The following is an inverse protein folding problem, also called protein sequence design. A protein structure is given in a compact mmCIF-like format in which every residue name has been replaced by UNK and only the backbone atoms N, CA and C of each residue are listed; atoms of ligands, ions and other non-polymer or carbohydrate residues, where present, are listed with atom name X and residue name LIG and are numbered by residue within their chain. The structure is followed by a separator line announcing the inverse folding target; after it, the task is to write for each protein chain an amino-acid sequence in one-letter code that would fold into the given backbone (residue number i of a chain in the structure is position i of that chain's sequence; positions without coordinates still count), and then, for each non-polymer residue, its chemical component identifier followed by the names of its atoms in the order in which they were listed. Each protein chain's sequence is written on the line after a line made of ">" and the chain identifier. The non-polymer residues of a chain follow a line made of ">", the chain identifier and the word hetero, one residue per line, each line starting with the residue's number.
data_IF_914201793952
#
_entry.id   IF_914201793952
#
_cell.length_a   1.000
_cell.length_b   1.000
_cell.length_c   1.000
_cell.angle_alpha   90.00
_cell.angle_beta   90.00
_cell.angle_gamma   90.00
#
_symmetry.space_group_name_H-M   'P 1'
#
loop_
_entity.id
_entity.type
_entity.pdbx_description
1 polymer ?
#
# COMPACT_ATOMS: atom_id res chain seq x y z
N UNK A 1 -19.25 -19.84 15.87
CA UNK A 1 -20.02 -19.61 15.64
C UNK A 1 -20.37 -18.57 14.82
N UNK A 2 -21.11 -18.68 13.55
CA UNK A 2 -21.17 -17.80 12.35
C UNK A 2 -22.45 -16.44 12.77
N UNK A 3 -21.93 -15.45 12.65
CA UNK A 3 -22.97 -14.34 12.58
C UNK A 3 -23.98 -13.81 11.59
N UNK A 4 -24.86 -14.62 10.76
CA UNK A 4 -25.36 -14.23 9.61
C UNK A 4 -25.94 -13.10 9.69
N UNK A 5 -25.21 -12.51 8.71
CA UNK A 5 -26.08 -10.48 8.55
C UNK A 5 -27.09 -11.14 7.43
N UNK A 6 -28.31 -10.73 7.21
CA UNK A 6 -29.34 -10.87 6.15
C UNK A 6 -28.95 -10.01 5.33
N UNK A 7 -29.12 -10.48 4.02
CA UNK A 7 -28.76 -9.92 2.79
C UNK A 7 -30.14 -8.91 2.83
N UNK A 8 -30.79 -8.33 4.06
CA UNK A 8 -31.47 -7.31 3.44
C UNK A 8 -31.41 -6.71 4.85
N UNK A 9 -31.87 -5.33 4.55
CA UNK A 9 -31.50 -4.20 5.68
C UNK A 9 -33.02 -4.06 6.26
N UNK A 10 -33.10 -5.01 7.32
CA UNK A 10 -34.90 -4.41 8.32
C UNK A 10 -34.34 -3.13 8.81
N UNK A 11 -35.10 -2.10 8.59
CA UNK A 11 -34.82 -1.15 9.48
C UNK A 11 -35.93 -1.50 10.30
N UNK A 12 -35.69 -1.63 12.10
CA UNK A 12 -36.30 -1.61 13.00
C UNK A 12 -36.29 0.00 13.58
N UNK A 13 -37.15 0.50 14.07
CA UNK A 13 -36.81 2.07 14.84
C UNK A 13 -36.53 1.50 16.08
N UNK A 14 -35.65 2.34 16.72
CA UNK A 14 -34.70 2.22 17.48
C UNK A 14 -33.36 1.25 17.72
N UNK A 15 -33.60 0.51 16.34
CA UNK A 15 -32.48 -0.74 16.63
C UNK A 15 -30.75 -0.16 16.35
N UNK A 16 -29.93 -0.86 17.43
CA UNK A 16 -28.53 0.14 17.25
C UNK A 16 -27.76 -1.04 16.83
N UNK A 17 -27.44 -0.63 15.19
CA UNK A 17 -26.62 -1.39 14.34
C UNK A 17 -25.20 -1.48 15.39
N UNK A 18 -24.11 -2.49 15.24
CA UNK A 18 -22.92 -2.77 15.66
C UNK A 18 -21.91 -3.06 14.77
N UNK A 19 -21.07 -2.32 13.81
CA UNK A 19 -20.32 -2.92 12.73
C UNK A 19 -19.07 -2.90 13.27
N UNK A 20 -18.44 -4.25 13.13
CA UNK A 20 -16.40 -4.18 13.32
C UNK A 20 -16.31 -3.78 12.05
N UNK A 21 -14.86 -2.83 12.27
CA UNK A 21 -14.07 -2.65 11.32
C UNK A 21 -12.42 -3.09 11.43
N UNK A 22 -12.24 -3.98 10.39
CA UNK A 22 -10.66 -4.82 11.06
C UNK A 22 -9.70 -4.35 9.66
N UNK A 23 -8.41 -4.05 10.18
CA UNK A 23 -7.70 -4.18 9.33
C UNK A 23 -7.25 -5.23 8.84
N UNK A 24 -6.82 -5.57 7.61
CA UNK A 24 -6.57 -6.91 6.61
C UNK A 24 -4.78 -7.18 7.16
N UNK A 25 -3.91 -5.77 7.47
CA UNK A 25 -2.83 -6.16 7.98
C UNK A 25 -2.67 -4.73 9.20
N UNK A 26 -1.85 -4.94 9.84
CA UNK A 26 -1.07 -3.78 10.96
C UNK A 26 -1.14 -2.51 9.91
N UNK A 27 -1.39 -1.43 10.71
CA UNK A 27 -1.68 -0.07 10.45
C UNK A 27 -2.01 0.77 11.40
N UNK A 28 -2.43 2.17 10.98
CA UNK A 28 -2.59 3.33 11.84
C UNK A 28 -4.14 4.35 12.44
N UNK A 29 -4.68 3.75 13.65
CA UNK A 29 -5.94 3.94 13.93
C UNK A 29 -5.96 6.05 14.26
N UNK A 30 -6.57 6.27 13.24
CA UNK A 30 -6.67 7.93 12.73
C UNK A 30 -7.97 8.72 14.07
N UNK A 31 -8.56 7.74 15.03
CA UNK A 31 -9.32 8.29 15.56
C UNK A 31 -9.25 7.36 17.10
N UNK A 32 -10.10 8.03 17.83
CA UNK A 32 -9.87 7.72 19.75
C UNK A 32 -11.13 7.13 19.94
N UNK A 33 -11.03 6.52 20.77
CA UNK A 33 -12.24 5.82 21.51
C UNK A 33 -13.26 7.01 22.08
N UNK A 34 -14.87 6.46 21.81
CA UNK A 34 -15.47 7.45 22.14
C UNK A 34 -15.78 8.58 20.99
N UNK A 35 -14.74 8.64 20.31
CA UNK A 35 -14.85 10.22 18.99
C UNK A 35 -16.00 9.50 18.25
N UNK A 36 -16.72 10.34 18.16
CA UNK A 36 -17.72 10.67 16.78
C UNK A 36 -17.21 10.61 15.62
N UNK A 37 -17.69 10.04 14.32
CA UNK A 37 -17.17 10.07 12.82
C UNK A 37 -17.75 9.99 12.29
N UNK A 38 -17.70 10.50 10.87
CA UNK A 38 -18.95 10.65 9.95
C UNK A 38 -19.23 9.63 8.81
N UNK A 39 -19.84 8.93 8.41
CA UNK A 39 -19.78 7.96 7.77
C UNK A 39 -18.85 7.39 6.70
N UNK A 40 -18.77 8.49 6.05
CA UNK A 40 -17.45 9.37 4.48
C UNK A 40 -16.02 9.39 5.28
N UNK A 41 -15.80 9.66 7.11
CA UNK A 41 -14.22 9.47 7.32
C UNK A 41 -13.72 8.60 7.70
N UNK A 42 -11.95 8.52 7.05
CA UNK A 42 -11.07 8.07 7.23
C UNK A 42 -10.97 7.65 8.92
N UNK A 43 -10.98 6.55 9.36
CA UNK A 43 -10.78 6.33 11.04
C UNK A 43 -9.60 5.50 11.29
N UNK A 44 -9.02 4.84 9.97
CA UNK A 44 -7.98 4.01 10.11
C UNK A 44 -7.25 4.21 8.63
N UNK A 45 -5.83 3.99 8.90
CA UNK A 45 -4.83 3.61 7.19
C UNK A 45 -4.18 2.67 7.75
N UNK A 46 -3.29 2.39 6.49
CA UNK A 46 -2.63 1.13 6.34
C UNK A 46 -1.85 1.34 4.93
N UNK A 47 -0.47 1.18 5.21
CA UNK A 47 0.31 1.21 3.98
C UNK A 47 -0.27 0.30 3.09
N UNK A 48 -0.53 -0.36 2.24
CA UNK A 48 -0.32 -0.80 0.99
C UNK A 48 0.90 -1.18 0.25
N UNK A 49 1.88 -1.45 0.57
CA UNK A 49 2.94 -2.31 -0.26
C UNK A 49 2.59 -2.71 -1.57
N UNK A 50 2.24 -2.14 -2.76
CA UNK A 50 2.34 -2.96 -3.97
C UNK A 50 3.22 -4.00 -4.00
N UNK A 51 3.42 -4.66 -5.08
CA UNK A 51 4.21 -5.86 -5.33
C UNK A 51 5.37 -4.99 -5.88
N UNK A 52 6.88 -5.36 -5.29
CA UNK A 52 8.10 -5.23 -5.31
C UNK A 52 7.88 -5.79 -6.80
N UNK A 53 8.80 -5.20 -7.92
CA UNK A 53 9.20 -5.99 -9.01
C UNK A 53 11.12 -6.13 -8.64
N UNK A 54 11.42 -7.48 -8.99
CA UNK A 54 13.18 -7.14 -9.19
C UNK A 54 13.39 -7.08 -10.17
N UNK A 55 14.03 -5.64 -10.58
CA UNK A 55 14.72 -5.65 -12.10
C UNK A 55 16.02 -6.16 -11.93
N UNK A 56 16.91 -6.73 -13.26
CA UNK A 56 18.33 -6.86 -13.47
C UNK A 56 18.78 -6.37 -14.37
N UNK A 57 19.47 -4.68 -14.39
CA UNK A 57 19.98 -3.89 -14.79
C UNK A 57 21.06 -5.03 -15.49
N UNK A 58 22.16 -5.46 -15.31
CA UNK A 58 22.83 -6.88 -15.79
C UNK A 58 22.27 -7.69 -16.69
N UNK A 59 21.43 -7.92 -16.54
CA UNK A 59 21.10 -8.65 -17.64
C UNK A 59 20.51 -7.89 -18.50
N UNK A 60 19.55 -6.97 -18.48
CA UNK A 60 19.04 -5.64 -19.55
C UNK A 60 19.96 -5.25 -19.81
N UNK A 61 20.92 -4.55 -19.83
CA UNK A 61 21.81 -4.11 -20.27
C UNK A 61 23.54 -4.28 -20.40
N UNK A 62 23.28 -5.48 -20.01
CA UNK A 62 24.50 -6.19 -20.24
C UNK A 62 25.74 -5.97 -19.52
N UNK A 63 25.81 -5.26 -18.55
CA UNK A 63 26.50 -4.96 -17.49
C UNK A 63 27.08 -5.68 -16.59
N UNK A 64 27.95 -5.45 -16.04
CA UNK A 64 28.75 -6.52 -14.93
C UNK A 64 27.82 -6.06 -14.08
N UNK A 65 27.85 -7.25 -12.87
CA UNK A 65 27.23 -6.96 -11.58
C UNK A 65 27.73 -5.77 -10.89
N UNK A 66 29.13 -5.96 -10.60
CA UNK A 66 30.17 -4.42 -9.94
C UNK A 66 29.74 -3.07 -10.72
N UNK A 67 29.43 -2.87 -11.74
CA UNK A 67 29.08 -2.05 -12.77
C UNK A 67 27.58 -1.72 -12.73
N UNK A 68 26.78 -2.50 -11.89
CA UNK A 68 25.46 -1.59 -11.71
C UNK A 68 25.48 -0.63 -11.00
N UNK A 69 25.98 -0.55 -9.85
CA UNK A 69 25.47 0.31 -8.52
C UNK A 69 26.06 1.26 -9.17
N UNK A 70 27.44 1.77 -9.93
CA UNK A 70 28.46 2.40 -10.63
C UNK A 70 27.39 3.69 -11.65
N UNK A 71 26.30 2.88 -12.23
CA UNK A 71 25.90 3.26 -13.28
C UNK A 71 24.26 3.56 -13.03
N UNK A 72 24.18 3.48 -11.44
CA UNK A 72 22.28 3.69 -11.01
C UNK A 72 22.35 5.56 -11.40
N UNK A 73 21.32 6.27 -11.69
CA UNK A 73 21.16 7.64 -11.82
C UNK A 73 20.25 8.02 -10.48
N UNK A 74 19.50 7.05 -9.97
CA UNK A 74 19.03 7.04 -8.46
C UNK A 74 19.61 6.95 -7.53
N UNK A 75 19.78 7.64 -6.51
CA UNK A 75 20.48 7.07 -5.33
C UNK A 75 19.37 6.19 -4.25
N UNK A 76 20.04 4.77 -3.24
CA UNK A 76 19.38 4.03 -2.71
C UNK A 76 18.57 4.52 -2.36
N UNK A 77 16.83 3.97 -1.99
CA UNK A 77 16.32 4.15 -1.16
C UNK A 77 15.19 5.79 -2.29
N UNK A 78 15.70 5.95 -3.41
CA UNK A 78 15.07 7.31 -3.49
C UNK A 78 13.53 7.00 -4.23
N UNK A 79 12.63 8.06 -4.16
CA UNK A 79 11.66 7.81 -5.00
C UNK A 79 11.60 7.64 -6.30
N UNK A 80 10.85 7.02 -6.87
CA UNK A 80 10.64 7.04 -8.41
C UNK A 80 9.38 6.50 -8.96
N UNK A 81 9.22 7.11 -10.04
CA UNK A 81 7.81 7.29 -10.82
C UNK A 81 7.79 7.03 -11.74
N UNK A 82 7.09 6.68 -12.84
CA UNK A 82 6.74 6.10 -13.96
C UNK A 82 7.45 7.02 -14.87
N UNK A 83 8.70 6.51 -15.89
CA UNK A 83 9.29 6.61 -17.16
C UNK A 83 10.76 7.17 -16.24
N UNK A 84 11.03 7.24 -14.63
CA UNK A 84 12.37 7.56 -14.31
C UNK A 84 13.48 6.77 -14.89
N UNK A 85 14.45 7.40 -15.20
CA UNK A 85 15.89 6.29 -15.63
C UNK A 85 16.36 5.66 -14.67
N UNK A 86 16.61 4.49 -14.30
CA UNK A 86 17.08 4.05 -13.04
C UNK A 86 18.56 3.89 -13.37
N UNK A 87 19.20 3.14 -14.65
CA UNK A 87 20.38 2.90 -14.62
C UNK A 87 20.35 3.70 -16.17
N UNK A 88 21.91 3.79 -16.63
CA UNK A 88 22.75 4.25 -17.76
C UNK A 88 23.65 3.10 -18.30
N UNK A 89 23.97 2.87 -19.32
CA UNK A 89 25.02 2.45 -19.21
C UNK A 89 25.94 2.75 -20.36
N UNK A 90 27.41 2.87 -19.46
CA UNK A 90 28.41 3.95 -20.35
C UNK A 90 28.97 3.38 -21.49
N UNK A 91 28.53 3.73 -22.22
CA UNK A 91 28.83 2.76 -23.83
C UNK A 91 28.33 2.16 -24.81
N UNK A 92 27.30 3.11 -25.59
CA UNK A 92 26.90 2.70 -26.97
C UNK A 92 27.00 3.87 -27.71
#
# INVERSE_FOLDING_TARGET
>A
MATLFPGTTNIVALTRVRRERRLVRPGEVAVRVGQQVSPVQVIARMEQSGPYAVLSPAETLGLAPEDVAKNLLVPEGALVEEGTELVQAKGS
#
